data_IF_601536364070
#
_entry.id   IF_601536364070
#
_cell.length_a   1.000
_cell.length_b   1.000
_cell.length_c   1.000
_cell.angle_alpha   90.00
_cell.angle_beta   90.00
_cell.angle_gamma   90.00
#
_symmetry.space_group_name_H-M   'P 1'
#
loop_
_entity.id
_entity.type
_entity.pdbx_description
1 polymer ?
#
# COMPACT_ATOMS: atom_id res chain seq x y z
N UNK A 1 28.83 56.40 0.63
CA UNK A 1 28.91 55.34 1.46
C UNK A 1 29.84 54.01 0.97
N UNK A 2 31.15 54.12 1.19
CA UNK A 2 32.06 53.08 0.70
C UNK A 2 31.71 51.55 1.44
N UNK A 3 30.91 50.30 0.66
CA UNK A 3 30.97 49.21 0.88
C UNK A 3 32.42 48.19 1.37
N UNK A 4 33.16 48.11 2.41
CA UNK A 4 33.93 47.22 2.43
C UNK A 4 33.93 46.23 2.78
N UNK A 5 33.82 44.91 1.79
CA UNK A 5 33.95 43.60 1.57
C UNK A 5 35.00 43.55 2.07
N UNK A 6 35.25 42.36 3.40
CA UNK A 6 36.06 41.16 3.62
C UNK A 6 35.92 40.02 2.83
N UNK A 7 37.20 40.01 2.00
CA UNK A 7 37.09 38.90 1.29
C UNK A 7 37.07 37.47 1.80
N UNK A 8 36.83 36.50 1.50
CA UNK A 8 36.45 35.19 2.31
C UNK A 8 38.01 34.86 2.40
N UNK A 9 39.04 35.32 1.72
CA UNK A 9 40.49 35.60 1.83
C UNK A 9 40.87 35.45 3.40
N UNK A 10 40.45 36.43 4.01
CA UNK A 10 40.10 37.25 5.35
C UNK A 10 39.78 36.59 6.61
N UNK A 11 39.44 35.67 6.26
CA UNK A 11 38.68 34.76 7.35
C UNK A 11 39.71 33.58 7.62
N UNK A 12 40.32 33.37 9.39
CA UNK A 12 41.13 32.38 9.49
C UNK A 12 40.15 31.67 9.82
N UNK A 13 39.88 29.81 8.79
CA UNK A 13 39.38 29.07 9.14
C UNK A 13 40.27 28.18 10.32
N UNK A 14 39.99 28.71 11.73
CA UNK A 14 39.97 28.06 12.67
C UNK A 14 38.97 26.34 12.56
N UNK A 15 40.25 25.57 12.00
CA UNK A 15 39.83 24.04 12.08
C UNK A 15 39.39 23.64 13.46
N UNK A 16 38.21 23.41 13.86
CA UNK A 16 38.19 23.19 14.87
C UNK A 16 37.65 21.59 14.54
N UNK A 17 38.06 20.57 15.77
CA UNK A 17 37.93 19.11 15.13
C UNK A 17 36.67 18.66 15.41
N UNK A 18 35.55 19.42 16.49
CA UNK A 18 34.86 18.64 16.60
C UNK A 18 33.84 19.10 16.30
N UNK A 19 33.03 19.91 15.35
CA UNK A 19 31.94 20.36 14.57
C UNK A 19 32.55 21.25 13.31
N UNK A 20 31.75 20.49 11.98
CA UNK A 20 31.96 21.67 10.94
C UNK A 20 30.63 22.41 10.94
N UNK A 21 31.47 23.93 10.73
CA UNK A 21 30.76 25.30 10.82
C UNK A 21 30.32 26.28 9.50
N UNK A 22 29.31 26.15 8.78
CA UNK A 22 29.12 26.99 7.86
C UNK A 22 28.90 28.65 8.22
N UNK A 23 29.52 29.22 7.30
CA UNK A 23 29.92 31.02 7.15
C UNK A 23 28.32 31.33 6.21
N UNK A 24 27.65 31.61 7.42
CA UNK A 24 26.40 32.87 6.84
C UNK A 24 26.43 34.72 6.99
N UNK A 25 26.26 35.03 6.11
CA UNK A 25 25.97 36.84 5.98
C UNK A 25 24.53 37.21 6.37
N UNK A 26 24.50 37.31 7.29
CA UNK A 26 23.18 38.02 7.95
C UNK A 26 23.12 39.65 8.41
N UNK A 27 22.58 40.58 7.42
CA UNK A 27 22.74 42.06 7.53
C UNK A 27 23.82 42.57 7.41
N UNK A 28 25.09 42.14 6.99
CA UNK A 28 26.46 42.70 6.53
C UNK A 28 27.71 42.13 7.59
N UNK A 29 27.30 41.04 8.72
CA UNK A 29 27.58 40.50 9.56
C UNK A 29 27.90 39.01 9.09
N UNK A 30 29.60 38.22 9.30
CA UNK A 30 29.42 37.01 9.11
C UNK A 30 29.28 36.04 10.18
N UNK A 31 28.29 35.35 10.36
CA UNK A 31 28.04 34.84 11.64
C UNK A 31 28.55 32.89 11.32
N UNK A 32 28.77 32.25 12.20
CA UNK A 32 29.17 31.30 12.13
C UNK A 32 28.09 30.47 12.52
N UNK A 33 27.58 29.32 11.89
CA UNK A 33 26.74 28.53 12.40
C UNK A 33 27.12 26.99 12.16
N UNK A 34 26.68 26.43 13.61
CA UNK A 34 27.11 25.53 13.85
C UNK A 34 26.06 23.99 12.62
N UNK A 35 26.97 23.75 11.58
CA UNK A 35 26.15 22.19 10.48
C UNK A 35 24.98 21.53 11.19
N UNK A 36 25.74 20.94 12.63
CA UNK A 36 24.30 20.55 13.52
C UNK A 36 23.02 21.78 13.02
N UNK A 37 23.12 22.83 13.10
CA UNK A 37 22.23 23.82 13.06
C UNK A 37 21.51 24.09 11.83
N UNK A 38 21.99 23.05 10.37
CA UNK A 38 21.54 23.37 9.41
C UNK A 38 20.95 22.56 8.58
N UNK A 39 21.63 21.41 9.39
CA UNK A 39 21.21 19.96 8.99
C UNK A 39 20.35 19.59 10.40
N UNK A 40 19.31 19.99 10.60
CA UNK A 40 17.70 19.08 10.85
C UNK A 40 18.28 17.61 10.17
N UNK A 41 18.62 16.60 10.83
CA UNK A 41 18.71 15.47 10.67
C UNK A 41 17.88 14.77 9.97
N UNK A 42 17.62 14.60 8.61
CA UNK A 42 16.58 14.13 8.17
C UNK A 42 16.55 13.14 8.34
N UNK A 43 15.62 13.01 9.24
CA UNK A 43 15.08 11.15 9.72
C UNK A 43 14.60 10.68 8.75
N UNK A 44 14.96 9.43 8.30
CA UNK A 44 13.90 8.32 7.48
C UNK A 44 12.66 8.76 7.69
N UNK A 45 11.74 8.74 6.82
CA UNK A 45 10.10 8.86 7.10
C UNK A 45 9.91 7.77 7.24
N UNK A 46 8.84 7.62 8.61
CA UNK A 46 8.84 6.23 9.15
C UNK A 46 7.21 5.99 8.91
N UNK A 47 6.92 4.88 8.04
CA UNK A 47 5.30 4.91 8.26
C UNK A 47 4.46 4.24 9.41
N UNK A 48 5.31 4.04 10.52
CA UNK A 48 4.79 3.77 11.85
C UNK A 48 4.81 4.32 13.07
N UNK A 49 5.48 5.79 12.33
CA UNK A 49 5.45 6.93 13.31
C UNK A 49 4.58 7.95 13.49
N UNK A 50 3.55 7.72 14.57
CA UNK A 50 2.75 8.16 15.25
C UNK A 50 2.76 10.02 15.71
N UNK A 51 3.53 9.96 16.10
CA UNK A 51 4.04 11.39 16.50
C UNK A 51 4.00 12.89 15.31
N UNK A 52 3.02 13.11 15.05
CA UNK A 52 2.83 14.55 14.27
C UNK A 52 4.06 15.99 14.50
N UNK A 53 4.61 15.84 15.39
CA UNK A 53 5.72 16.43 16.01
C UNK A 53 7.16 15.87 15.38
N UNK A 54 7.07 14.77 15.39
CA UNK A 54 8.79 14.17 14.24
C UNK A 54 9.11 14.36 13.40
N UNK A 55 9.94 15.02 12.80
CA UNK A 55 10.81 14.80 11.70
C UNK A 55 10.15 13.18 10.90
N UNK A 56 10.56 11.94 11.56
CA UNK A 56 10.20 11.15 10.99
C UNK A 56 8.55 10.89 10.09
N UNK A 57 7.58 11.76 10.40
CA UNK A 57 6.11 11.66 10.34
C UNK A 57 6.38 11.89 9.19
N UNK A 58 5.29 11.14 8.59
CA UNK A 58 4.38 11.66 6.68
C UNK A 58 3.31 12.41 7.19
N UNK A 59 3.18 13.75 7.04
CA UNK A 59 1.80 14.09 6.67
C UNK A 59 0.89 13.57 5.41
N UNK A 60 -0.46 13.26 5.83
CA UNK A 60 -0.70 12.57 5.00
C UNK A 60 -0.56 11.59 4.44
N UNK A 61 -0.38 10.57 5.18
CA UNK A 61 -0.12 8.81 4.52
C UNK A 61 -1.13 8.41 4.45
N UNK A 62 -1.25 7.96 2.88
CA UNK A 62 -2.98 7.16 3.20
C UNK A 62 -2.93 5.86 3.98
N UNK A 63 -4.16 6.12 4.96
CA UNK A 63 -4.68 4.67 5.24
C UNK A 63 -4.73 3.48 4.67
N UNK A 64 -3.59 2.71 4.81
CA UNK A 64 -3.31 1.62 4.26
C UNK A 64 -4.12 1.15 4.63
N UNK A 65 -4.57 0.87 6.22
CA UNK A 65 -6.03 -0.38 6.95
C UNK A 65 -6.66 -0.47 5.94
N UNK A 66 -7.24 0.20 4.99
CA UNK A 66 -8.25 -0.50 3.72
C UNK A 66 -7.12 -1.02 2.41
N UNK A 67 -6.02 -0.85 2.56
CA UNK A 67 -5.15 -1.12 1.64
C UNK A 67 -4.40 -2.90 2.08
N UNK A 68 -4.73 -2.59 3.48
CA UNK A 68 -4.26 -3.98 4.09
C UNK A 68 -4.83 -5.29 3.50
N UNK A 69 -3.74 -6.05 2.49
CA UNK A 69 -3.79 -7.16 1.30
C UNK A 69 -5.20 -7.24 0.91
N UNK A 70 -5.42 -7.05 -0.20
CA UNK A 70 -6.86 -7.53 -0.80
C UNK A 70 -7.17 -8.58 0.04
N UNK A 71 -8.75 -8.18 0.83
CA UNK A 71 -9.37 -9.90 1.10
C UNK A 71 -9.18 -10.65 0.56
N UNK A 72 -9.00 -11.88 1.01
CA UNK A 72 -8.74 -12.68 0.10
C UNK A 72 -9.59 -13.66 0.76
N UNK A 73 -11.16 -14.01 -0.44
CA UNK A 73 -11.50 -14.87 0.35
C UNK A 73 -11.52 -16.23 -1.06
N UNK A 74 -11.44 -17.76 -0.18
CA UNK A 74 -11.04 -18.98 -0.97
C UNK A 74 -12.61 -19.82 -0.46
N UNK A 75 -13.19 -19.79 -1.85
CA UNK A 75 -14.05 -20.94 -1.36
C UNK A 75 -13.82 -22.36 -2.45
N UNK A 76 -14.01 -23.59 -1.13
CA UNK A 76 -14.09 -24.93 -1.92
C UNK A 76 -14.58 -25.04 -2.95
N UNK A 77 -14.66 -25.78 -3.75
CA UNK A 77 -15.24 -26.55 -4.69
C UNK A 77 -15.69 -27.70 -3.88
N UNK A 78 -16.94 -28.31 -3.98
CA UNK A 78 -17.24 -29.75 -3.29
C UNK A 78 -19.02 -30.06 -3.77
N UNK A 79 -18.47 -30.94 -4.81
CA UNK A 79 -19.73 -31.72 -4.64
C UNK A 79 -21.05 -30.39 -6.10
N UNK A 80 -20.02 -30.35 -6.63
CA UNK A 80 -20.63 -28.96 -7.79
C UNK A 80 -21.14 -27.84 -7.08
N UNK A 81 -20.62 -27.42 -5.82
CA UNK A 81 -21.16 -26.39 -4.96
C UNK A 81 -20.03 -25.70 -4.24
N UNK A 82 -19.84 -24.27 -4.32
CA UNK A 82 -19.13 -23.80 -3.44
C UNK A 82 -19.26 -23.39 -2.55
N UNK A 83 -18.47 -23.80 -1.20
CA UNK A 83 -18.30 -23.50 -0.11
C UNK A 83 -17.23 -22.53 0.73
N UNK A 84 -17.37 -21.91 1.56
CA UNK A 84 -16.80 -20.72 2.11
C UNK A 84 -16.80 -21.40 3.88
N UNK A 85 -15.48 -22.03 4.44
CA UNK A 85 -15.47 -22.65 5.88
C UNK A 85 -16.52 -24.05 5.52
N UNK A 86 -16.64 -24.38 5.12
CA UNK A 86 -17.50 -25.43 4.67
C UNK A 86 -19.35 -25.50 4.48
N UNK A 87 -19.50 -23.88 4.81
CA UNK A 87 -20.69 -23.73 4.65
C UNK A 87 -20.85 -23.58 2.97
N UNK A 88 -22.15 -23.67 2.32
CA UNK A 88 -22.35 -23.76 0.91
C UNK A 88 -22.50 -22.62 0.53
N UNK A 89 -21.95 -21.37 -0.10
CA UNK A 89 -21.63 -20.03 -0.56
C UNK A 89 -23.16 -20.20 -1.67
N UNK A 90 -23.89 -18.90 -1.68
CA UNK A 90 -25.04 -18.16 -2.43
C UNK A 90 -24.60 -17.51 -3.46
N UNK A 91 -25.07 -17.55 -4.48
CA UNK A 91 -24.89 -16.29 -5.65
C UNK A 91 -24.77 -15.10 -4.98
N UNK A 92 -25.29 -14.59 -4.59
CA UNK A 92 -25.60 -13.04 -3.77
C UNK A 92 -24.02 -13.02 -3.02
N UNK A 93 -23.71 -14.49 -2.22
CA UNK A 93 -22.49 -13.57 -0.92
C UNK A 93 -21.19 -13.65 -1.57
N UNK A 94 -21.44 -14.22 -3.21
CA UNK A 94 -20.23 -14.63 -4.17
C UNK A 94 -19.95 -13.00 -4.17
N UNK A 95 -21.48 -12.92 -5.19
CA UNK A 95 -21.04 -11.66 -5.58
C UNK A 95 -20.91 -10.45 -4.97
N UNK A 96 -21.38 -10.14 -3.68
CA UNK A 96 -21.00 -9.05 -2.52
C UNK A 96 -20.03 -9.05 -2.22
N UNK A 97 -19.40 -10.29 -1.90
CA UNK A 97 -17.43 -10.46 -1.89
C UNK A 97 -16.72 -9.49 -2.97
N UNK A 98 -17.63 -10.23 -3.99
CA UNK A 98 -16.98 -9.51 -5.62
C UNK A 98 -17.02 -7.97 -5.49
N UNK A 99 -18.04 -7.55 -5.27
CA UNK A 99 -18.34 -5.87 -5.48
C UNK A 99 -17.79 -5.05 -3.88
N UNK A 100 -17.21 -6.19 -2.85
CA UNK A 100 -16.29 -5.29 -2.11
C UNK A 100 -14.79 -5.39 -2.10
N UNK A 101 -14.70 -5.82 -3.45
CA UNK A 101 -13.44 -5.91 -4.04
C UNK A 101 -12.28 -6.79 -3.51
N UNK A 102 -12.65 -8.06 -2.70
CA UNK A 102 -12.35 -8.71 -2.58
C UNK A 102 -11.42 -9.76 -3.56
N UNK A 103 -10.00 -10.77 -3.18
CA UNK A 103 -10.01 -11.18 -4.34
C UNK A 103 -10.10 -12.62 -3.80
N UNK A 104 -11.41 -13.41 -4.70
CA UNK A 104 -12.21 -14.53 -4.66
C UNK A 104 -11.13 -15.56 -5.31
N UNK A 105 -11.21 -16.94 -4.82
CA UNK A 105 -9.98 -17.87 -5.18
C UNK A 105 -11.10 -19.26 -5.11
N UNK A 106 -10.79 -19.96 -6.26
CA UNK A 106 -11.63 -21.15 -5.94
C UNK A 106 -10.81 -22.54 -5.99
N UNK A 107 -10.45 -23.07 -4.92
CA UNK A 107 -10.32 -24.34 -4.54
C UNK A 107 -11.03 -25.44 -4.85
N UNK A 108 -10.25 -26.24 -6.20
CA UNK A 108 -10.87 -27.30 -6.84
C UNK A 108 -9.86 -28.74 -6.64
N UNK A 109 -9.17 -28.55 -5.83
CA UNK A 109 -7.97 -29.55 -5.60
C UNK A 109 -9.15 -31.31 -4.87
N UNK A 110 -10.11 -30.65 -4.31
CA UNK A 110 -10.90 -31.50 -3.29
C UNK A 110 -11.73 -32.81 -4.30
N UNK A 111 -12.36 -31.45 -5.30
CA UNK A 111 -13.40 -31.77 -6.41
C UNK A 111 -13.01 -32.80 -7.96
N UNK A 112 -11.60 -32.23 -8.14
CA UNK A 112 -10.98 -32.39 -9.56
C UNK A 112 -9.62 -33.16 -9.27
N UNK A 113 -9.61 -34.13 -9.53
CA UNK A 113 -8.22 -34.57 -9.66
C UNK A 113 -7.35 -33.97 -10.90
N UNK A 114 -6.25 -33.45 -9.70
CA UNK A 114 -5.39 -32.64 -10.31
C UNK A 114 -5.88 -31.18 -10.49
N UNK A 115 -6.87 -30.75 -10.00
CA UNK A 115 -7.43 -29.49 -9.81
C UNK A 115 -6.36 -28.45 -8.79
N UNK A 116 -7.10 -27.14 -9.21
CA UNK A 116 -5.81 -26.01 -8.48
C UNK A 116 -6.38 -25.17 -7.70
N UNK A 117 -5.71 -24.08 -7.25
CA UNK A 117 -6.28 -23.15 -6.49
C UNK A 117 -6.30 -21.65 -7.63
N UNK A 118 -7.57 -21.72 -8.22
CA UNK A 118 -7.77 -20.59 -8.96
C UNK A 118 -8.47 -19.36 -8.71
N UNK A 119 -7.46 -18.38 -9.17
CA UNK A 119 -8.36 -17.07 -8.85
C UNK A 119 -9.34 -16.40 -9.95
N UNK A 120 -10.26 -16.15 -9.20
CA UNK A 120 -11.07 -15.42 -9.95
C UNK A 120 -11.48 -14.48 -10.76
N UNK A 121 -11.33 -14.36 -12.14
CA UNK A 121 -11.09 -13.41 -13.19
C UNK A 121 -12.40 -12.32 -13.40
N UNK A 122 -13.74 -12.85 -13.05
CA UNK A 122 -14.57 -12.36 -13.50
C UNK A 122 -16.07 -13.06 -12.85
N UNK A 123 -17.14 -12.06 -12.50
CA UNK A 123 -18.07 -12.76 -12.45
C UNK A 123 -19.44 -12.22 -13.50
N UNK A 124 -20.27 -12.86 -13.68
CA UNK A 124 -21.59 -12.13 -14.75
C UNK A 124 -22.57 -13.04 -14.17
N UNK A 125 -23.41 -11.99 -13.82
CA UNK A 125 -24.68 -12.69 -13.06
C UNK A 125 -26.22 -11.55 -14.36
N UNK A 126 -27.31 -12.15 -14.16
CA UNK A 126 -28.39 -11.67 -14.52
C UNK A 126 -29.31 -11.59 -13.74
N UNK A 127 -30.01 -10.46 -13.59
CA UNK A 127 -31.16 -9.90 -12.96
C UNK A 127 -32.18 -9.97 -13.93
N UNK A 128 -33.42 -10.84 -13.63
CA UNK A 128 -34.48 -10.80 -14.21
C UNK A 128 -35.73 -10.75 -13.34
N UNK A 129 -36.56 -9.59 -12.96
CA UNK A 129 -37.94 -8.86 -12.68
C UNK A 129 -37.06 -8.59 -11.00
N UNK A 130 -36.30 -8.00 -11.39
CA UNK A 130 -35.73 -7.85 -9.49
C UNK A 130 -34.80 -8.81 -8.59
N UNK A 131 -35.14 -9.79 -9.32
CA UNK A 131 -34.31 -11.22 -8.74
C UNK A 131 -33.34 -11.54 -9.23
N UNK A 132 -32.20 -12.04 -8.56
CA UNK A 132 -30.99 -12.82 -9.43
C UNK A 132 -31.06 -14.01 -9.91
N UNK A 133 -31.54 -14.14 -11.37
CA UNK A 133 -31.42 -15.34 -12.48
C UNK A 133 -30.45 -16.46 -12.40
N UNK A 134 -28.90 -15.93 -12.57
CA UNK A 134 -28.11 -16.71 -12.75
C UNK A 134 -26.53 -15.90 -12.52
N UNK A 135 -25.59 -16.92 -12.13
CA UNK A 135 -24.58 -16.24 -11.63
C UNK A 135 -23.14 -16.94 -12.52
N UNK A 136 -22.65 -17.03 -13.17
CA UNK A 136 -21.76 -17.31 -13.60
C UNK A 136 -20.35 -16.59 -13.19
N UNK A 137 -19.10 -17.63 -12.49
CA UNK A 137 -17.89 -17.53 -12.21
C UNK A 137 -16.99 -17.92 -12.98
N UNK A 138 -16.28 -16.70 -13.71
CA UNK A 138 -15.10 -17.12 -14.44
C UNK A 138 -13.70 -17.01 -13.67
N UNK A 139 -12.85 -18.34 -13.62
CA UNK A 139 -11.61 -18.26 -12.60
C UNK A 139 -11.01 -19.29 -13.43
N UNK A 140 -9.45 -19.42 -13.04
CA UNK A 140 -8.54 -20.17 -13.84
C UNK A 140 -8.28 -21.80 -13.37
N UNK A 141 -8.66 -22.35 -13.70
CA UNK A 141 -8.03 -23.99 -13.25
C UNK A 141 -6.75 -24.28 -14.06
N UNK A 142 -5.83 -24.67 -13.01
CA UNK A 142 -4.24 -25.67 -14.04
C UNK A 142 -3.92 -24.20 -14.84
N UNK A 143 -3.93 -22.91 -14.58
CA UNK A 143 -3.86 -22.14 -15.86
C UNK A 143 -4.85 -21.34 -17.53
N UNK A 144 -5.69 -22.61 -17.12
CA UNK A 144 -7.03 -22.56 -18.08
C UNK A 144 -8.12 -21.66 -17.35
N UNK A 145 -8.69 -21.11 -18.60
CA UNK A 145 -10.21 -20.55 -17.85
C UNK A 145 -11.14 -21.41 -18.07
N UNK A 146 -11.57 -21.38 -16.66
CA UNK A 146 -13.10 -22.58 -16.85
C UNK A 146 -14.12 -21.62 -16.11
N UNK A 147 -15.39 -22.23 -16.11
CA UNK A 147 -16.34 -21.49 -15.57
C UNK A 147 -17.43 -22.31 -14.64
N UNK A 148 -18.02 -21.55 -13.80
CA UNK A 148 -18.85 -22.51 -12.72
C UNK A 148 -20.09 -21.83 -12.65
N UNK A 149 -21.77 -21.79 -13.17
CA UNK A 149 -22.72 -21.51 -12.65
C UNK A 149 -23.35 -21.94 -11.11
N UNK A 150 -23.87 -21.04 -10.58
CA UNK A 150 -24.15 -21.44 -9.28
C UNK A 150 -26.13 -20.46 -9.21
#
# INVERSE_FOLDING_TARGET
MTYSYKKLADVTLVESAAEPNVLIEDSGDVKKIPTSNLVTKQTRADWEETDPNSLAFILNKPDLSQVGGANVVTYTLASGALKLNGVTATAQSVIDEWKNGSILRIDETSAISGGSLGAVSNIKYTIVSGALSSTTIYYYSNGTLASLTI
#
